data_IF_178868299126
#
_entry.id   IF_178868299126
#
_cell.length_a   1.000
_cell.length_b   1.000
_cell.length_c   1.000
_cell.angle_alpha   90.00
_cell.angle_beta   90.00
_cell.angle_gamma   90.00
#
_symmetry.space_group_name_H-M   'P 1'
#
loop_
_entity.id
_entity.type
_entity.pdbx_description
1 polymer ?
#
# COMPACT_ATOMS: atom_id res chain seq x y z
N UNK A 1 17.34 -4.43 -1.48
CA UNK A 1 16.90 -3.95 -0.02
C UNK A 1 18.49 -3.90 0.59
N UNK A 2 18.57 -2.49 1.07
CA UNK A 2 19.70 -2.13 1.22
C UNK A 2 20.30 -2.06 2.72
N UNK A 3 21.61 -2.48 3.52
CA UNK A 3 21.59 -2.85 4.78
C UNK A 3 21.78 -1.29 5.37
N UNK A 4 20.83 -1.23 6.47
CA UNK A 4 20.99 0.69 7.27
C UNK A 4 22.00 0.87 7.91
N UNK A 5 22.45 1.91 7.58
CA UNK A 5 23.88 2.23 8.16
C UNK A 5 23.92 2.55 10.13
N UNK A 6 24.65 1.84 11.06
CA UNK A 6 24.86 1.75 12.20
C UNK A 6 24.43 3.38 12.87
N UNK A 7 24.84 3.62 12.17
CA UNK A 7 24.44 5.27 12.62
C UNK A 7 23.04 5.76 12.99
N UNK A 8 22.44 5.60 11.50
CA UNK A 8 20.91 5.90 11.74
C UNK A 8 20.35 4.76 12.39
N UNK A 9 20.82 3.59 12.31
CA UNK A 9 20.07 2.21 13.44
C UNK A 9 19.83 2.74 14.88
N UNK A 10 20.85 3.21 15.32
CA UNK A 10 21.22 4.03 16.69
C UNK A 10 20.34 4.90 16.75
N UNK A 11 21.06 6.21 15.56
CA UNK A 11 20.09 7.50 16.07
C UNK A 11 18.50 7.32 16.19
N UNK A 12 18.17 7.00 15.60
CA UNK A 12 16.61 6.43 15.24
C UNK A 12 15.89 5.30 16.42
N UNK A 13 17.01 5.00 17.28
CA UNK A 13 16.77 3.72 18.34
C UNK A 13 16.06 2.58 18.12
N UNK A 14 16.83 1.95 16.79
CA UNK A 14 16.60 0.15 16.32
C UNK A 14 17.22 -0.71 17.12
N UNK A 15 16.74 -1.38 17.28
CA UNK A 15 17.88 -2.91 18.01
C UNK A 15 18.01 -3.52 16.63
N UNK A 16 19.55 -4.10 17.05
CA UNK A 16 20.17 -4.67 16.18
C UNK A 16 19.70 -5.94 15.57
N UNK A 17 19.53 -6.46 14.44
CA UNK A 17 19.12 -7.89 14.13
C UNK A 17 19.75 -9.10 15.44
N UNK A 18 18.56 -9.69 16.16
CA UNK A 18 19.34 -10.79 16.71
C UNK A 18 18.62 -12.16 16.01
N UNK A 19 19.76 -12.93 15.58
CA UNK A 19 19.41 -14.32 14.92
C UNK A 19 18.50 -14.83 16.41
N UNK A 20 16.99 -14.93 16.33
CA UNK A 20 16.34 -15.70 17.22
C UNK A 20 15.88 -16.98 16.57
N UNK A 21 16.19 -18.17 17.36
CA UNK A 21 15.84 -19.80 16.75
C UNK A 21 13.79 -19.74 17.65
N UNK A 22 13.19 -20.13 16.47
CA UNK A 22 11.58 -20.41 16.59
C UNK A 22 11.16 -19.09 16.55
N UNK A 23 10.42 -19.14 15.44
CA UNK A 23 8.80 -18.80 14.67
C UNK A 23 9.67 -17.82 13.60
N UNK A 24 9.19 -18.21 12.36
CA UNK A 24 9.07 -17.37 11.29
C UNK A 24 8.47 -16.18 11.47
N UNK A 25 9.10 -14.87 11.87
CA UNK A 25 8.57 -13.89 12.01
C UNK A 25 8.24 -13.20 10.54
N UNK A 26 7.46 -12.25 10.24
CA UNK A 26 6.68 -11.80 9.07
C UNK A 26 7.35 -10.87 8.74
N UNK A 27 8.42 -10.98 7.26
CA UNK A 27 9.54 -10.25 6.95
C UNK A 27 10.67 -10.20 7.61
N UNK A 28 11.42 -11.17 8.25
CA UNK A 28 12.19 -11.94 8.76
C UNK A 28 13.34 -11.51 7.57
N UNK A 29 13.11 -11.78 6.67
CA UNK A 29 14.15 -11.87 5.45
C UNK A 29 14.61 -10.20 5.08
N UNK A 30 13.78 -9.42 5.08
CA UNK A 30 13.94 -7.40 5.30
C UNK A 30 14.62 -7.42 6.46
N UNK A 31 14.08 -7.48 7.54
CA UNK A 31 14.84 -7.31 9.00
C UNK A 31 16.24 -7.99 9.11
N UNK A 32 16.94 -9.30 8.46
CA UNK A 32 17.91 -9.69 8.11
C UNK A 32 18.88 -8.76 7.29
N UNK A 33 18.18 -8.73 6.09
CA UNK A 33 18.73 -7.70 5.06
C UNK A 33 19.04 -6.13 5.78
N UNK A 34 18.51 -5.34 6.51
CA UNK A 34 18.34 -4.51 6.65
C UNK A 34 19.39 -3.86 8.25
N UNK A 35 19.89 -5.23 8.84
CA UNK A 35 20.54 -5.86 10.11
C UNK A 35 19.87 -4.90 11.08
N UNK A 36 18.28 -4.97 11.41
CA UNK A 36 17.48 -4.28 12.20
C UNK A 36 16.74 -5.96 12.93
N UNK A 37 16.42 -5.57 13.96
CA UNK A 37 15.61 -6.45 14.70
C UNK A 37 14.15 -7.19 13.99
N UNK A 38 13.77 -5.85 13.68
CA UNK A 38 11.95 -5.61 13.35
C UNK A 38 12.43 -4.62 11.56
N UNK A 39 11.61 -5.14 10.70
CA UNK A 39 11.93 -4.59 9.24
C UNK A 39 11.54 -2.93 9.74
N UNK A 40 12.14 -2.19 8.42
CA UNK A 40 11.80 -0.87 8.40
C UNK A 40 10.64 -1.10 7.29
N UNK A 41 9.02 -0.42 7.63
CA UNK A 41 8.39 -0.83 6.99
C UNK A 41 7.17 0.96 6.65
N UNK A 42 6.70 1.04 5.38
CA UNK A 42 6.10 1.94 5.66
C UNK A 42 4.73 2.14 6.61
N UNK A 43 3.95 3.13 7.32
CA UNK A 43 3.06 2.60 8.02
C UNK A 43 1.73 2.35 7.21
N UNK A 44 1.29 0.98 7.48
CA UNK A 44 0.29 0.07 6.97
C UNK A 44 -0.79 -0.71 7.54
N UNK A 45 -0.40 -0.75 8.61
CA UNK A 45 -0.97 -1.67 9.87
C UNK A 45 -2.12 -0.91 10.68
N UNK A 46 -3.28 -1.50 11.00
CA UNK A 46 -4.26 -0.77 11.99
C UNK A 46 -3.37 -0.17 13.42
N UNK A 47 -2.69 -0.97 13.66
CA UNK A 47 -2.57 -0.99 15.39
C UNK A 47 -1.03 0.51 14.90
N UNK A 48 -0.27 0.35 14.06
CA UNK A 48 0.52 1.33 13.37
C UNK A 48 -0.28 2.86 13.44
N UNK A 49 -1.34 3.01 12.74
CA UNK A 49 -1.99 3.94 12.41
C UNK A 49 -2.63 4.46 14.36
N UNK A 50 -3.18 3.64 15.15
CA UNK A 50 -3.46 3.77 16.15
C UNK A 50 -2.28 4.28 17.18
N UNK A 51 -1.69 3.61 17.11
CA UNK A 51 0.12 4.43 18.47
C UNK A 51 0.24 6.13 17.12
N UNK A 52 -0.19 5.86 15.88
CA UNK A 52 0.19 7.21 15.33
C UNK A 52 -0.83 8.37 16.03
N UNK A 53 -1.84 7.70 16.47
CA UNK A 53 -2.84 9.00 16.62
C UNK A 53 -2.61 8.91 18.20
N UNK A 54 -2.14 7.65 18.90
CA UNK A 54 -2.39 7.99 20.54
C UNK A 54 -1.18 9.03 20.24
N UNK A 55 0.23 9.07 19.91
CA UNK A 55 1.44 9.35 19.83
C UNK A 55 1.61 11.34 19.71
N UNK A 56 0.66 11.77 18.41
CA UNK A 56 0.37 12.71 18.46
C UNK A 56 -0.58 13.40 19.88
N UNK A 57 -1.54 12.95 20.12
CA UNK A 57 -2.44 13.29 20.93
C UNK A 57 -1.80 13.46 22.65
N UNK A 58 -0.79 12.66 22.99
CA UNK A 58 -0.09 12.22 23.87
C UNK A 58 1.27 12.53 24.22
N UNK A 59 1.66 13.04 23.51
CA UNK A 59 3.31 13.14 23.10
C UNK A 59 3.86 14.60 22.64
N UNK A 60 4.64 15.52 23.28
CA UNK A 60 4.87 17.03 23.31
C UNK A 60 5.82 16.96 21.83
N UNK A 61 6.46 15.79 21.53
CA UNK A 61 7.70 15.16 20.40
C UNK A 61 6.99 15.21 19.64
N UNK A 62 5.27 14.93 18.91
CA UNK A 62 4.53 14.93 18.03
C UNK A 62 3.80 16.11 17.61
N UNK A 63 3.51 16.91 18.97
CA UNK A 63 2.67 18.29 18.98
C UNK A 63 3.16 19.00 19.80
N UNK A 64 4.57 19.78 19.83
CA UNK A 64 5.30 20.60 20.19
C UNK A 64 4.34 21.90 19.77
N UNK A 65 4.08 23.14 21.29
CA UNK A 65 3.62 24.15 21.43
C UNK A 65 4.20 24.91 20.16
N UNK A 66 5.50 24.59 20.15
CA UNK A 66 6.59 25.35 19.73
C UNK A 66 6.38 25.56 18.04
N UNK A 67 5.21 24.29 17.32
CA UNK A 67 4.92 24.73 16.14
C UNK A 67 5.91 22.92 14.82
N UNK A 68 6.87 23.04 15.37
CA UNK A 68 8.03 22.33 14.58
C UNK A 68 8.15 20.86 15.57
N UNK A 69 7.65 19.60 14.49
CA UNK A 69 7.91 18.34 15.15
C UNK A 69 9.45 18.13 15.55
N UNK A 70 10.00 17.37 16.26
CA UNK A 70 11.26 17.09 16.98
C UNK A 70 10.85 15.24 16.50
N UNK A 71 11.61 15.65 15.31
CA UNK A 71 11.44 14.10 14.42
C UNK A 71 12.40 12.94 14.57
N UNK A 72 13.76 13.43 15.06
CA UNK A 72 14.28 12.95 16.16
C UNK A 72 14.26 11.65 16.85
N UNK A 73 13.40 12.04 18.00
CA UNK A 73 12.79 11.99 19.19
C UNK A 73 11.73 11.35 19.06
N UNK A 74 10.92 11.87 18.23
CA UNK A 74 9.38 11.02 17.77
C UNK A 74 9.80 9.66 17.26
N UNK A 75 10.77 9.49 16.36
CA UNK A 75 11.51 8.35 15.88
C UNK A 75 11.71 7.57 16.93
N UNK A 76 12.56 7.75 17.68
CA UNK A 76 13.33 6.99 18.90
C UNK A 76 11.93 6.51 19.93
N UNK A 77 10.43 7.24 20.24
CA UNK A 77 9.54 6.75 20.84
C UNK A 77 8.99 5.68 20.36
N UNK A 78 8.61 6.18 18.91
CA UNK A 78 7.58 4.98 17.88
C UNK A 78 8.53 3.84 17.75
N UNK A 79 9.82 3.56 17.78
CA UNK A 79 10.71 2.19 17.14
C UNK A 79 10.63 1.61 18.54
N UNK A 80 10.97 2.39 19.83
CA UNK A 80 10.71 1.90 21.57
C UNK A 80 9.83 1.16 21.93
N UNK A 81 8.58 2.22 21.19
CA UNK A 81 6.83 1.34 21.17
C UNK A 81 6.98 0.07 20.69
N UNK A 82 7.53 -0.04 19.25
CA UNK A 82 7.38 -0.61 18.18
C UNK A 82 8.03 -2.04 18.95
N UNK A 83 8.87 -2.24 19.69
CA UNK A 83 9.78 -3.33 20.50
C UNK A 83 8.87 -3.63 21.51
N UNK A 84 7.60 -3.61 21.93
CA UNK A 84 7.03 -3.72 22.27
C UNK A 84 5.81 -4.87 22.17
N UNK A 85 5.39 -4.23 20.85
CA UNK A 85 4.09 -4.93 19.88
C UNK A 85 5.03 -5.43 18.71
N UNK A 86 3.85 -6.60 19.06
CA UNK A 86 4.56 -7.74 17.65
C UNK A 86 3.98 -7.13 16.10
N UNK A 87 2.71 -6.26 16.20
CA UNK A 87 2.44 -5.74 14.91
C UNK A 87 2.67 -4.99 14.50
N UNK A 88 3.73 -3.71 14.91
CA UNK A 88 4.23 -2.39 14.70
C UNK A 88 5.62 -2.81 14.48
N UNK A 89 6.04 -1.88 13.37
CA UNK A 89 7.89 -1.91 12.49
C UNK A 89 8.31 -0.82 12.44
N UNK A 90 9.61 -1.15 12.78
CA UNK A 90 10.37 0.14 12.94
C UNK A 90 9.96 1.40 11.98
N UNK A 91 10.17 2.39 12.16
CA UNK A 91 10.45 3.72 11.24
C UNK A 91 11.51 4.81 10.98
N UNK A 92 11.43 4.97 9.78
CA UNK A 92 12.60 6.37 9.58
C UNK A 92 12.05 7.40 9.85
N UNK A 93 12.98 8.59 10.12
CA UNK A 93 12.31 10.18 9.93
C UNK A 93 11.36 10.54 8.61
N UNK A 94 12.01 10.24 7.29
CA UNK A 94 11.30 10.23 6.78
C UNK A 94 10.01 9.99 6.16
N UNK A 95 10.17 8.91 6.86
CA UNK A 95 8.53 7.55 6.24
C UNK A 95 7.49 8.40 8.08
N UNK A 96 7.64 8.77 8.60
CA UNK A 96 6.80 9.56 9.93
C UNK A 96 6.54 10.81 9.05
N UNK A 97 7.71 11.28 8.76
CA UNK A 97 7.35 12.77 7.92
C UNK A 97 6.27 12.73 6.45
N UNK A 98 6.65 11.59 6.18
CA UNK A 98 5.73 11.50 4.50
C UNK A 98 4.12 11.16 5.20
N UNK A 99 4.52 10.37 6.43
CA UNK A 99 3.16 9.84 6.95
C UNK A 99 2.43 10.69 7.75
N UNK A 100 3.07 11.89 8.51
CA UNK A 100 2.02 13.10 8.94
C UNK A 100 1.74 14.12 7.73
N UNK A 101 1.74 13.72 6.65
CA UNK A 101 2.03 15.10 5.64
C UNK A 101 0.84 14.38 5.33
N UNK A 102 0.70 12.91 4.85
CA UNK A 102 -0.84 12.70 4.42
C UNK A 102 -2.07 12.72 5.54
N UNK A 103 -1.58 12.13 6.59
CA UNK A 103 -2.54 12.30 7.73
C UNK A 103 -3.32 13.58 8.11
N UNK A 104 -1.95 15.08 8.12
CA UNK A 104 -2.78 16.03 8.25
C UNK A 104 -3.23 16.58 7.24
N UNK A 105 -3.28 16.45 5.81
CA UNK A 105 -4.16 16.80 4.59
C UNK A 105 -5.51 15.57 5.05
N UNK A 106 -5.37 14.64 5.42
CA UNK A 106 -6.80 13.68 5.61
C UNK A 106 -7.61 14.44 6.82
N UNK A 107 -6.87 15.12 8.09
CA UNK A 107 -7.19 15.68 9.25
C UNK A 107 -8.07 16.88 8.23
N UNK A 108 -7.45 17.91 7.54
CA UNK A 108 -7.85 18.74 7.38
C UNK A 108 -9.01 18.55 6.62
N UNK A 109 -9.37 17.74 5.48
CA UNK A 109 -10.67 16.94 4.95
C UNK A 109 -11.25 16.61 5.38
N UNK A 110 -10.88 16.12 6.76
CA UNK A 110 -12.41 15.48 7.63
C UNK A 110 -13.15 16.41 8.03
N UNK A 111 -12.15 17.65 8.46
CA UNK A 111 -12.56 18.95 9.51
C UNK A 111 -13.75 19.78 8.21
N UNK A 112 -13.14 20.04 6.84
CA UNK A 112 -13.66 20.46 6.30
C UNK A 112 -15.16 20.07 5.68
N UNK A 113 -15.03 18.48 5.96
CA UNK A 113 -16.42 17.46 5.53
C UNK A 113 -17.13 18.08 6.61
N UNK A 114 -16.79 17.95 7.54
CA UNK A 114 -17.38 18.57 9.26
C UNK A 114 -18.03 19.56 9.37
N UNK A 115 -17.48 20.84 8.80
CA UNK A 115 -18.15 22.17 8.76
C UNK A 115 -19.03 22.18 7.63
N UNK A 116 -18.79 21.46 6.25
CA UNK A 116 -19.98 21.72 5.24
C UNK A 116 -20.85 20.79 5.75
N UNK A 117 -20.85 20.22 6.59
CA UNK A 117 -21.89 18.65 6.54
C UNK A 117 -23.66 19.33 6.13
N UNK A 118 -23.71 20.54 6.76
CA UNK A 118 -24.98 21.05 7.05
C UNK A 118 -25.31 21.86 5.43
N UNK A 119 -24.25 22.68 5.23
CA UNK A 119 -24.73 22.69 3.65
C UNK A 119 -24.53 21.83 2.29
N UNK A 120 -24.25 20.49 2.95
CA UNK A 120 -23.64 19.58 1.40
C UNK A 120 -24.85 18.87 1.87
N UNK A 121 -25.78 19.08 3.13
CA UNK A 121 -26.97 17.68 3.19
C UNK A 121 -28.16 17.89 2.01
N UNK A 122 -28.61 19.43 2.00
CA UNK A 122 -29.17 19.09 0.61
C UNK A 122 -29.02 18.36 -0.82
N UNK A 123 -28.15 19.28 -1.00
CA UNK A 123 -27.32 18.18 -2.04
C UNK A 123 -27.06 17.42 -2.19
N UNK A 124 -26.53 16.00 -0.84
CA UNK A 124 -26.39 15.01 -0.96
C UNK A 124 -27.93 14.21 -0.63
N UNK A 125 -28.79 14.66 -0.34
CA UNK A 125 -30.35 14.23 -0.14
C UNK A 125 -30.99 14.03 -1.81
N UNK A 126 -30.72 15.08 -2.78
CA UNK A 126 -30.85 15.61 -3.90
C UNK A 126 -30.54 14.18 -4.71
N UNK A 127 -28.88 14.03 -4.63
CA UNK A 127 -28.02 13.35 -5.37
C UNK A 127 -28.27 11.31 -5.22
N UNK A 128 -28.73 11.40 -3.41
CA UNK A 128 -28.97 9.94 -3.12
C UNK A 128 -31.12 9.46 -3.61
N UNK A 129 -31.47 10.43 -4.24
CA UNK A 129 -33.01 10.80 -3.92
C UNK A 129 -33.31 9.19 -4.96
N UNK A 130 -34.03 8.15 -5.02
CA UNK A 130 -34.40 7.34 -5.62
C UNK A 130 -34.82 7.47 -6.57
N UNK A 131 -35.80 8.67 -7.13
CA UNK A 131 -36.59 9.21 -7.60
C UNK A 131 -35.66 10.07 -8.95
N UNK A 132 -34.11 10.19 -8.81
CA UNK A 132 -33.42 10.80 -9.37
C UNK A 132 -33.77 10.31 -10.95
N UNK A 133 -33.79 8.94 -11.42
CA UNK A 133 -33.35 8.57 -12.45
C UNK A 133 -35.35 8.31 -13.02
N UNK A 134 -35.91 8.74 -12.77
CA UNK A 134 -37.37 8.61 -13.40
C UNK A 134 -36.96 9.93 -13.74
N UNK A 135 -36.78 11.38 -13.71
CA UNK A 135 -36.64 12.62 -13.79
C UNK A 135 -35.76 12.87 -14.75
N UNK A 136 -34.73 12.29 -15.00
CA UNK A 136 -33.75 11.82 -16.27
C UNK A 136 -34.08 12.06 -17.63
N UNK A 137 -33.81 12.75 -18.74
CA UNK A 137 -34.14 12.65 -19.94
C UNK A 137 -34.15 11.33 -20.80
N UNK A 138 -35.14 10.85 -21.26
CA UNK A 138 -34.53 9.86 -22.57
C UNK A 138 -33.17 9.33 -22.69
N UNK A 139 -32.41 9.17 -22.97
CA UNK A 139 -31.04 8.64 -23.55
C UNK A 139 -31.24 8.32 -24.58
N UNK A 140 -30.99 8.57 -26.22
CA UNK A 140 -30.55 8.18 -27.32
C UNK A 140 -30.33 6.63 -27.00
N UNK A 141 -31.16 5.47 -27.32
CA UNK A 141 -31.10 4.19 -27.38
C UNK A 141 -29.77 4.08 -28.59
N UNK A 142 -28.96 4.38 -28.54
CA UNK A 142 -27.87 3.83 -29.91
C UNK A 142 -28.06 2.17 -29.77
N UNK A 143 -28.72 1.51 -30.24
CA UNK A 143 -28.81 0.20 -31.11
C UNK A 143 -27.30 0.21 -31.89
N UNK A 144 -25.88 -0.17 -30.77
CA UNK A 144 -25.01 -1.29 -31.83
C UNK A 144 -25.46 -2.29 -32.81
N UNK A 145 -25.42 -2.10 -34.41
CA UNK A 145 -25.32 -2.96 -35.04
C UNK A 145 -24.97 -4.29 -34.25
N UNK A 146 -25.51 -5.73 -34.72
CA UNK A 146 -24.72 -6.67 -34.16
C UNK A 146 -23.15 -7.15 -35.01
N UNK A 147 -22.94 -7.29 -33.76
CA UNK A 147 -21.14 -7.04 -34.37
C UNK A 147 -21.16 -8.73 -35.41
N UNK A 148 -21.33 -8.29 -36.57
CA UNK A 148 -21.15 -9.45 -37.56
C UNK A 148 -19.65 -10.09 -38.08
N UNK A 149 -18.87 -10.96 -37.27
CA UNK A 149 -17.86 -11.71 -37.66
C UNK A 149 -17.87 -12.27 -39.29
N UNK A 150 -17.75 -11.27 -40.56
CA UNK A 150 -17.85 -11.76 -41.31
C UNK A 150 -16.32 -12.74 -41.87
N UNK A 151 -15.69 -12.84 -41.17
CA UNK A 151 -14.58 -13.26 -41.74
C UNK A 151 -13.43 -13.80 -40.30
N UNK A 152 -13.34 -15.36 -40.11
CA UNK A 152 -13.03 -15.91 -39.02
C UNK A 152 -11.33 -15.98 -39.57
N UNK A 153 -10.43 -16.32 -38.29
CA UNK A 153 -8.95 -16.23 -38.58
C UNK A 153 -8.92 -17.47 -39.73
N UNK A 154 -7.88 -17.42 -40.26
CA UNK A 154 -7.14 -17.81 -41.67
C UNK A 154 -6.44 -19.01 -40.69
N UNK A 155 -7.12 -20.35 -41.25
CA UNK A 155 -6.25 -21.43 -40.66
C UNK A 155 -5.02 -21.74 -41.33
N UNK A 156 -4.22 -22.35 -40.38
CA UNK A 156 -2.63 -21.98 -40.66
C UNK A 156 -3.19 -23.20 -41.46
N UNK A 157 -2.28 -23.58 -42.65
CA UNK A 157 -2.15 -24.64 -43.62
C UNK A 157 -1.41 -25.44 -42.77
N UNK A 158 -1.59 -26.75 -42.27
CA UNK A 158 -0.21 -27.28 -42.03
C UNK A 158 0.83 -27.89 -43.38
N UNK A 159 2.03 -27.52 -42.95
CA UNK A 159 2.83 -28.38 -43.82
C UNK A 159 3.20 -29.54 -44.13
N UNK A 160 2.75 -29.95 -45.48
CA UNK A 160 3.23 -31.35 -45.23
C UNK A 160 4.76 -32.15 -44.90
N UNK A 161 4.64 -32.19 -43.68
CA UNK A 161 6.19 -33.23 -43.01
C UNK A 161 5.16 -34.83 -43.36
N UNK A 162 6.06 -35.46 -44.43
CA UNK A 162 6.12 -36.98 -44.80
C UNK A 162 7.22 -37.19 -45.94
N UNK A 163 8.44 -37.36 -45.79
CA UNK A 163 9.02 -38.76 -45.77
C UNK A 163 9.93 -39.27 -45.26
N UNK A 164 10.12 -40.15 -44.31
CA UNK A 164 10.93 -41.01 -43.67
C UNK A 164 10.31 -42.68 -43.12
N UNK A 165 10.67 -43.17 -43.87
CA UNK A 165 11.03 -44.84 -43.46
C UNK A 165 11.15 -45.61 -44.84
N UNK A 166 12.36 -45.78 -44.50
CA UNK A 166 12.66 -47.15 -44.24
C UNK A 166 12.78 -48.46 -45.08
N UNK A 167 13.52 -49.34 -45.98
CA UNK A 167 15.19 -50.05 -45.47
C UNK A 167 15.48 -51.03 -45.90
N UNK A 168 16.29 -51.70 -46.23
CA UNK A 168 16.90 -52.87 -46.53
C UNK A 168 16.62 -53.83 -47.46
N UNK A 169 17.82 -53.90 -48.53
CA UNK A 169 18.49 -55.50 -48.32
C UNK A 169 19.71 -55.68 -49.29
N UNK A 170 20.94 -56.80 -49.11
CA UNK A 170 22.11 -56.62 -49.67
C UNK A 170 21.69 -57.54 -51.06
N UNK A 171 22.68 -57.40 -51.67
CA UNK A 171 24.01 -58.35 -52.84
C UNK A 171 23.44 -59.26 -53.44
N UNK A 172 24.57 -59.78 -54.34
CA UNK A 172 25.87 -59.70 -54.42
C UNK A 172 26.81 -58.51 -56.31
#
# INVERSE_FOLDING_TARGET
ILPIPDTVRISSGMAMYVPLAGKDKKYQFLAKMQGTCKPVLPIHTTAEKQLFCQLITSNSSFSPISGELKWQEAVKIWNSASDQTAEIYYKLTEQLKVYYTKWKALSHVKETLSITADVRRPLSLLIHDPHHSTMAPEVPVHTQPPLIVEKGLLGFSPTPDAQSQTGMSYLP
#
